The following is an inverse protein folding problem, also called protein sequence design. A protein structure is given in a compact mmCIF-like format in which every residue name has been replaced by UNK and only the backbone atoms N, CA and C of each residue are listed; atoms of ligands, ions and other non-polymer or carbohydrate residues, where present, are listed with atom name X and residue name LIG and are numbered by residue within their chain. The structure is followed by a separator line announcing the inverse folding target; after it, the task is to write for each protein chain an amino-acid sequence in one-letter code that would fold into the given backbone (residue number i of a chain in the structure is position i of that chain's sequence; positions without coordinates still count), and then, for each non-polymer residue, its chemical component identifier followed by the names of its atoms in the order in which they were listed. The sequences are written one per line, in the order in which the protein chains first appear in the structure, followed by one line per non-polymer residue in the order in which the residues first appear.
data_IF_566678337087
#
_entry.id   IF_566678337087
#
_cell.length_a   1.000
_cell.length_b   1.000
_cell.length_c   1.000
_cell.angle_alpha   90.00
_cell.angle_beta   90.00
_cell.angle_gamma   90.00
#
_symmetry.space_group_name_H-M   'P 1'
#
loop_
_entity.id
_entity.type
_entity.pdbx_description
1 polymer ?
#
# COMPACT_ATOMS: atom_id res chain seq x y z
N UNK A 1 -7.83 6.23 -19.94
CA UNK A 1 -7.43 5.28 -18.71
C UNK A 1 -7.00 6.28 -18.14
N UNK A 2 -7.75 7.54 -18.02
CA UNK A 2 -6.85 8.74 -17.17
C UNK A 2 -7.19 9.70 -15.74
N UNK A 3 -8.27 8.99 -15.55
CA UNK A 3 -8.72 9.27 -14.42
C UNK A 3 -8.23 8.05 -13.24
N UNK A 4 -6.99 8.66 -12.50
CA UNK A 4 -6.82 8.13 -11.35
C UNK A 4 -7.60 8.09 -10.22
N UNK A 5 -8.31 6.62 -10.22
CA UNK A 5 -8.66 6.45 -9.05
C UNK A 5 -8.32 6.58 -7.90
N UNK A 6 -9.32 7.12 -6.97
CA UNK A 6 -8.89 7.75 -5.52
C UNK A 6 -9.65 6.61 -4.78
N UNK A 7 -8.48 5.46 -4.52
CA UNK A 7 -8.98 4.37 -3.50
C UNK A 7 -8.36 5.02 -2.12
N UNK A 8 -9.09 4.44 -1.16
CA UNK A 8 -9.06 4.77 0.10
C UNK A 8 -7.74 3.94 0.51
N UNK A 9 -7.32 5.16 1.80
CA UNK A 9 -6.22 4.97 2.59
C UNK A 9 -6.32 3.44 2.65
N UNK A 10 -7.19 2.48 2.95
CA UNK A 10 -6.88 1.19 3.67
C UNK A 10 -6.45 0.32 2.38
N UNK A 11 -7.33 0.31 1.35
CA UNK A 11 -7.57 0.14 -0.21
C UNK A 11 -5.80 0.13 -0.83
N UNK A 12 -5.58 1.57 -0.29
CA UNK A 12 -3.86 1.72 -0.94
C UNK A 12 -2.89 0.86 0.23
N UNK A 13 -3.09 0.21 0.76
CA UNK A 13 -2.35 -0.15 2.57
C UNK A 13 -2.21 -1.56 1.79
N UNK A 14 -3.11 -2.18 1.34
CA UNK A 14 -3.73 -3.59 1.09
C UNK A 14 -2.87 -3.54 -0.41
N UNK A 15 -2.83 -3.01 -1.19
CA UNK A 15 -2.21 -3.00 -2.77
C UNK A 15 -0.68 -2.73 -2.50
N UNK A 16 -0.65 -2.08 -1.44
CA UNK A 16 1.03 -1.81 -1.47
C UNK A 16 1.43 -3.12 -0.57
N UNK A 17 0.87 -4.01 0.04
CA UNK A 17 0.85 -5.49 0.61
C UNK A 17 0.94 -6.31 0.06
N UNK A 18 0.67 -6.13 -1.41
CA UNK A 18 0.25 -7.15 -2.64
C UNK A 18 -0.77 -8.09 -2.30
N UNK A 19 -2.21 -7.70 -1.63
CA UNK A 19 -3.33 -8.12 -1.63
C UNK A 19 -3.87 -7.20 -2.27
N UNK A 20 -5.35 -8.05 -3.15
CA UNK A 20 -6.18 -7.02 -3.69
C UNK A 20 -7.33 -6.89 -3.23
N UNK A 21 -7.62 -5.63 -2.88
CA UNK A 21 -8.96 -5.02 -1.87
C UNK A 21 -10.15 -5.91 -2.97
N UNK A 22 -11.71 -6.27 -2.32
CA UNK A 22 -13.16 -6.32 -2.42
C UNK A 22 -13.49 -5.24 -2.95
N UNK A 23 -13.08 -4.19 -2.11
CA UNK A 23 -13.53 -3.26 -2.42
C UNK A 23 -12.97 -2.57 -4.14
N UNK A 24 -11.81 -2.97 -4.78
CA UNK A 24 -11.58 -2.20 -5.62
C UNK A 24 -12.18 -2.26 -7.23
N UNK A 25 -12.62 -3.74 -7.19
CA UNK A 25 -13.78 -4.15 -7.78
C UNK A 25 -15.03 -3.22 -8.05
N UNK A 26 -15.72 -2.74 -7.05
CA UNK A 26 -16.69 -1.99 -7.03
C UNK A 26 -15.91 -0.24 -7.67
N UNK A 27 -14.79 0.66 -7.16
CA UNK A 27 -14.54 1.44 -7.48
C UNK A 27 -14.02 1.44 -8.78
N UNK A 28 -13.82 0.29 -9.38
CA UNK A 28 -13.19 0.26 -10.95
C UNK A 28 -15.00 0.01 -12.26
N UNK A 29 -15.93 -0.17 -11.38
CA UNK A 29 -17.06 -0.55 -11.98
C UNK A 29 -17.55 0.62 -11.49
N UNK A 30 -17.59 1.32 -10.97
CA UNK A 30 -18.61 3.30 -10.76
C UNK A 30 -17.52 3.53 -11.86
N UNK A 31 -16.48 3.63 -12.33
CA UNK A 31 -15.42 4.09 -13.40
C UNK A 31 -15.91 3.56 -14.94
N UNK A 32 -17.07 2.24 -14.76
CA UNK A 32 -17.67 1.66 -16.20
C UNK A 32 -16.21 0.97 -16.59
N UNK A 33 -15.23 0.35 -15.78
CA UNK A 33 -13.84 -0.54 -16.20
C UNK A 33 -14.26 -1.76 -15.48
N UNK A 34 -14.08 -2.99 -16.05
CA UNK A 34 -14.13 -4.03 -15.33
C UNK A 34 -12.55 -4.58 -15.29
N UNK A 35 -12.50 -4.81 -14.10
CA UNK A 35 -10.91 -4.80 -13.77
C UNK A 35 -10.73 -6.44 -13.92
N UNK A 36 -11.72 -7.18 -13.78
CA UNK A 36 -11.35 -8.82 -14.06
C UNK A 36 -12.55 -9.33 -14.38
N UNK A 37 -12.67 -9.79 -15.76
CA UNK A 37 -13.71 -10.62 -16.88
C UNK A 37 -14.58 -11.27 -15.53
N UNK A 38 -15.79 -11.23 -16.12
CA UNK A 38 -17.14 -11.54 -15.34
C UNK A 38 -17.55 -12.53 -16.07
N UNK A 39 -17.31 -12.50 -17.47
CA UNK A 39 -17.42 -13.67 -18.42
C UNK A 39 -15.90 -13.96 -19.18
N UNK A 40 -15.93 -15.37 -19.33
CA UNK A 40 -14.83 -16.14 -19.64
C UNK A 40 -14.34 -15.11 -21.51
N UNK A 41 -13.79 -14.85 -21.73
CA UNK A 41 -13.39 -14.13 -22.68
C UNK A 41 -12.83 -15.01 -23.94
N UNK A 42 -13.24 -15.40 -25.12
CA UNK A 42 -13.37 -15.68 -26.28
C UNK A 42 -11.72 -16.09 -26.42
N UNK A 43 -11.37 -17.61 -25.68
CA UNK A 43 -9.13 -17.88 -25.80
C UNK A 43 -9.63 -18.62 -26.58
N UNK A 44 -8.64 -18.61 -27.61
CA UNK A 44 -8.34 -19.47 -28.41
C UNK A 44 -7.13 -20.31 -28.61
N UNK A 45 -6.96 -21.70 -28.39
CA UNK A 45 -5.95 -22.38 -28.36
C UNK A 45 -5.17 -23.09 -29.19
N UNK A 46 -4.08 -23.15 -29.83
CA UNK A 46 -3.60 -24.06 -30.88
C UNK A 46 -3.38 -25.61 -30.49
N UNK A 47 -4.17 -26.00 -29.59
CA UNK A 47 -4.51 -27.61 -29.39
C UNK A 47 -5.41 -28.05 -30.43
N UNK A 48 -5.24 -29.23 -30.38
CA UNK A 48 -5.78 -30.49 -31.52
C UNK A 48 -7.15 -30.68 -30.93
N UNK A 49 -7.58 -30.46 -29.61
CA UNK A 49 -9.02 -30.69 -29.32
C UNK A 49 -9.91 -29.54 -29.63
N UNK A 50 -10.75 -29.74 -30.29
CA UNK A 50 -11.96 -28.96 -30.70
C UNK A 50 -12.85 -28.66 -29.16
N UNK A 51 -12.50 -28.28 -28.14
CA UNK A 51 -13.30 -27.82 -26.75
C UNK A 51 -12.96 -26.76 -26.28
N UNK A 52 -13.80 -25.80 -26.34
CA UNK A 52 -14.02 -24.67 -25.86
C UNK A 52 -14.74 -24.35 -24.33
N UNK A 53 -13.92 -23.44 -23.07
CA UNK A 53 -12.18 -23.69 -22.82
C UNK A 53 -11.80 -25.38 -22.91
N UNK A 54 -10.34 -25.54 -23.69
CA UNK A 54 -9.62 -26.57 -23.13
C UNK A 54 -9.34 -26.46 -22.20
N UNK A 55 -8.56 -27.91 -22.18
CA UNK A 55 -7.23 -28.36 -20.76
C UNK A 55 -6.73 -26.97 -20.35
N UNK A 56 -6.17 -26.65 -21.53
CA UNK A 56 -4.70 -25.44 -21.37
C UNK A 56 -5.66 -24.20 -21.42
N UNK A 57 -6.08 -23.77 -22.07
CA UNK A 57 -7.10 -22.45 -21.17
C UNK A 57 -7.19 -22.57 -19.86
N UNK A 58 -8.02 -23.93 -19.61
CA UNK A 58 -8.12 -23.98 -17.93
C UNK A 58 -7.11 -23.93 -17.30
N UNK A 59 -5.89 -24.83 -17.05
CA UNK A 59 -4.94 -24.61 -16.89
C UNK A 59 -3.84 -22.85 -16.79
N UNK A 60 -3.87 -22.06 -18.55
CA UNK A 60 -3.00 -21.01 -18.26
C UNK A 60 -3.57 -20.31 -17.52
N UNK A 61 -5.69 -20.20 -17.45
CA UNK A 61 -6.50 -19.33 -16.63
C UNK A 61 -6.34 -19.41 -14.92
N UNK A 62 -6.29 -20.79 -14.51
CA UNK A 62 -5.69 -20.77 -13.07
C UNK A 62 -4.11 -20.71 -12.43
N UNK A 63 -3.28 -20.88 -13.47
CA UNK A 63 -1.75 -20.31 -13.39
C UNK A 63 -1.93 -18.71 -13.44
N UNK A 64 -2.71 -18.37 -13.88
CA UNK A 64 -2.74 -16.28 -14.11
C UNK A 64 -3.30 -16.35 -12.93
N UNK A 65 -4.93 -16.78 -12.75
CA UNK A 65 -5.12 -16.39 -11.32
C UNK A 65 -4.30 -16.35 -10.10
N UNK A 66 -3.29 -17.60 -9.92
CA UNK A 66 -2.73 -17.92 -8.71
C UNK A 66 -1.85 -16.68 -8.79
N UNK A 67 -1.14 -16.26 -9.78
CA UNK A 67 -0.03 -15.19 -10.34
C UNK A 67 -0.53 -14.06 -9.59
N UNK A 68 -1.90 -13.56 -10.01
CA UNK A 68 -2.84 -12.14 -9.79
C UNK A 68 -2.96 -12.50 -8.19
N UNK A 69 -3.19 -13.35 -7.60
CA UNK A 69 -3.13 -13.49 -6.16
C UNK A 69 -1.77 -13.29 -5.04
N UNK A 70 -0.47 -13.74 -5.95
CA UNK A 70 0.54 -13.21 -5.51
C UNK A 70 1.21 -11.63 -5.80
N UNK A 71 0.62 -11.26 -7.11
CA UNK A 71 1.15 -10.04 -7.50
C UNK A 71 -0.12 -9.04 -8.24
N UNK A 72 -1.14 -8.77 -7.54
CA UNK A 72 -2.37 -7.80 -7.75
C UNK A 72 -2.21 -6.67 -8.86
N UNK A 73 -0.81 -6.29 -8.43
CA UNK A 73 -0.36 -5.15 -9.28
C UNK A 73 -0.36 -5.99 -10.76
N UNK A 74 0.21 -7.05 -10.95
CA UNK A 74 0.02 -7.19 -12.62
C UNK A 74 -0.70 -7.24 -13.43
N UNK A 75 -2.00 -6.70 -12.81
CA UNK A 75 -3.23 -6.85 -13.44
C UNK A 75 -3.39 -5.24 -14.27
N UNK A 76 -2.86 -4.37 -13.13
CA UNK A 76 -2.86 -3.32 -13.91
C UNK A 76 -1.81 -2.86 -15.25
N UNK A 77 -0.97 -4.11 -15.06
CA UNK A 77 0.23 -4.30 -16.05
C UNK A 77 -0.60 -4.50 -17.56
N UNK A 78 -1.71 -5.62 -17.02
CA UNK A 78 -2.64 -6.55 -18.13
C UNK A 78 -3.17 -5.26 -18.80
N UNK A 79 -3.73 -4.22 -18.17
CA UNK A 79 -4.55 -3.41 -18.53
C UNK A 79 -3.84 -2.28 -19.19
N UNK A 80 -2.34 -2.37 -19.72
CA UNK A 80 -1.29 -1.23 -20.05
C UNK A 80 -1.22 -0.33 -18.95
N UNK A 81 -0.65 -0.20 -18.03
CA UNK A 81 -0.88 0.60 -16.80
C UNK A 81 0.48 -0.42 -16.22
N UNK A 82 1.64 0.59 -16.27
CA UNK A 82 2.87 0.07 -15.85
C UNK A 82 2.61 0.06 -13.92
N UNK A 83 3.47 -0.43 -13.06
CA UNK A 83 3.59 -0.12 -11.62
C UNK A 83 3.70 0.82 -11.45
N UNK A 84 4.83 1.69 -12.39
CA UNK A 84 5.48 2.93 -12.28
C UNK A 84 4.91 3.94 -12.43
N UNK A 85 4.19 3.84 -13.28
CA UNK A 85 2.65 5.05 -14.01
C UNK A 85 1.57 5.34 -13.15
N UNK A 86 1.73 4.05 -12.19
CA UNK A 86 0.19 3.91 -11.07
C UNK A 86 0.77 4.07 -9.94
N UNK A 87 1.71 4.31 -9.62
CA UNK A 87 2.44 4.87 -8.63
C UNK A 87 2.87 6.59 -8.57
N UNK A 88 3.14 6.49 -9.74
CA UNK A 88 3.23 8.21 -10.23
C UNK A 88 2.36 8.87 -9.97
N UNK A 89 1.13 8.15 -10.42
CA UNK A 89 -0.42 8.92 -10.62
C UNK A 89 -0.96 8.93 -9.01
N UNK A 90 -0.47 8.30 -8.35
CA UNK A 90 -0.79 7.87 -6.74
C UNK A 90 -0.41 9.58 -6.27
N UNK A 91 1.30 9.22 -6.26
CA UNK A 91 1.96 10.35 -5.82
C UNK A 91 1.90 11.93 -6.53
N UNK A 92 1.17 11.53 -7.46
CA UNK A 92 1.09 13.30 -8.46
C UNK A 92 -0.53 13.97 -7.24
N UNK A 93 -1.24 12.60 -7.45
CA UNK A 93 -2.70 13.00 -6.31
C UNK A 93 -2.83 13.45 -4.97
N UNK A 94 -0.96 13.04 -4.50
CA UNK A 94 -0.23 13.66 -3.12
C UNK A 94 0.10 14.71 -3.39
N UNK A 95 0.14 15.51 -4.61
CA UNK A 95 1.15 16.38 -4.17
C UNK A 95 2.74 16.18 -4.51
N UNK A 96 2.63 14.74 -4.86
CA UNK A 96 4.71 14.34 -4.49
C UNK A 96 4.85 14.30 -6.13
N UNK A 97 6.31 14.59 -6.36
CA UNK A 97 6.45 14.05 -7.36
C UNK A 97 6.96 12.70 -7.82
N UNK A 98 6.66 12.87 -9.41
CA UNK A 98 6.47 11.25 -9.77
C UNK A 98 8.49 10.73 -9.54
N UNK A 99 8.09 9.39 -9.34
CA UNK A 99 9.61 8.20 -9.40
C UNK A 99 10.01 8.15 -10.43
N UNK A 100 9.29 8.24 -11.92
CA UNK A 100 10.28 8.65 -13.12
C UNK A 100 11.26 9.66 -13.38
N UNK A 101 10.84 10.82 -12.36
CA UNK A 101 11.76 12.05 -12.51
C UNK A 101 12.58 11.58 -11.46
N UNK A 102 13.41 10.60 -10.91
CA UNK A 102 14.06 10.06 -10.34
C UNK A 102 14.71 8.58 -9.92
N UNK A 103 15.83 8.69 -11.31
CA UNK A 103 17.18 8.07 -11.15
C UNK A 103 17.62 7.96 -9.43
N UNK A 104 17.58 7.07 -8.96
CA UNK A 104 18.09 7.48 -7.46
C UNK A 104 19.80 8.08 -8.28
N UNK A 105 19.92 8.90 -8.31
CA UNK A 105 21.67 9.69 -7.70
C UNK A 105 21.59 9.65 -6.42
N UNK A 106 22.20 8.07 -6.05
CA UNK A 106 22.04 7.85 -4.65
C UNK A 106 23.16 9.16 -4.36
N UNK A 107 22.38 10.49 -3.64
CA UNK A 107 22.93 11.49 -2.93
C UNK A 107 24.47 10.67 -2.25
N UNK A 108 25.59 11.03 -2.57
CA UNK A 108 27.01 11.05 -2.31
C UNK A 108 26.52 11.38 -0.25
N UNK A 109 25.80 10.60 0.39
CA UNK A 109 26.08 11.01 2.25
C UNK A 109 27.08 11.17 2.32
N UNK A 110 26.99 12.69 2.44
CA UNK A 110 28.11 13.61 2.59
C UNK A 110 27.78 13.44 4.35
N UNK A 111 29.26 12.52 4.93
CA UNK A 111 28.61 12.02 6.22
C UNK A 111 28.82 13.25 7.40
N UNK A 112 28.65 14.14 7.12
CA UNK A 112 28.48 15.71 7.35
C UNK A 112 27.14 16.12 7.49
N UNK A 113 26.32 15.32 6.86
CA UNK A 113 24.62 15.24 6.61
C UNK A 113 24.01 14.31 7.61
N UNK A 114 24.57 13.30 8.06
CA UNK A 114 24.24 12.52 9.19
C UNK A 114 23.15 13.32 10.64
N UNK A 115 23.95 13.96 10.80
CA UNK A 115 23.48 15.01 11.91
C UNK A 115 22.19 16.03 11.70
N UNK A 116 22.27 16.31 10.54
CA UNK A 116 20.77 17.32 9.84
C UNK A 116 19.43 16.12 9.80
N UNK A 117 19.79 14.97 9.62
CA UNK A 117 19.19 13.76 9.22
C UNK A 117 17.49 13.79 9.47
N UNK A 118 18.09 13.81 10.93
CA UNK A 118 16.58 14.22 11.92
C UNK A 118 16.13 15.47 12.02
N UNK A 119 16.50 16.36 11.54
CA UNK A 119 16.03 17.61 11.07
C UNK A 119 14.48 17.75 10.39
N UNK A 120 13.73 18.15 10.83
CA UNK A 120 12.69 18.95 9.98
C UNK A 120 13.31 20.00 8.61
N UNK A 121 13.07 19.65 7.61
CA UNK A 121 13.48 20.45 6.55
C UNK A 121 13.15 21.32 6.08
N UNK A 122 11.31 21.59 6.58
CA UNK A 122 10.81 22.56 6.57
C UNK A 122 9.74 22.70 7.82
N UNK A 123 9.10 24.04 7.79
CA UNK A 123 8.42 24.15 9.41
C UNK A 123 7.41 23.34 9.35
N UNK A 124 7.18 22.79 10.42
CA UNK A 124 5.91 22.02 10.51
C UNK A 124 4.69 22.58 10.16
N UNK A 125 3.29 22.59 9.51
CA UNK A 125 2.47 23.17 9.37
C UNK A 125 2.07 23.72 10.39
N UNK A 126 1.85 24.55 10.90
CA UNK A 126 1.65 25.55 11.92
C UNK A 126 0.15 24.94 12.61
N UNK A 127 -0.65 25.04 11.58
CA UNK A 127 -1.84 23.37 12.24
C UNK A 127 -1.43 22.44 12.79
N UNK A 128 -0.99 22.56 13.52
CA UNK A 128 -0.82 21.36 14.57
C UNK A 128 -2.14 21.54 15.47
N UNK A 129 -2.95 20.92 15.15
CA UNK A 129 -4.18 21.54 15.68
C UNK A 129 -3.58 20.75 16.75
N UNK A 130 -4.37 21.09 17.99
CA UNK A 130 -4.35 21.10 19.32
C UNK A 130 -4.75 19.63 20.12
N UNK A 131 -4.03 18.37 19.50
CA UNK A 131 -4.55 17.67 20.15
C UNK A 131 -5.14 17.37 21.71
N UNK A 132 -6.30 17.25 21.33
CA UNK A 132 -7.35 17.25 23.28
C UNK A 132 -6.36 15.86 23.46
N UNK A 133 -5.37 15.45 23.98
CA UNK A 133 -4.85 14.52 24.09
C UNK A 133 -5.47 14.13 26.15
N UNK A 134 -6.39 13.16 25.93
CA UNK A 134 -7.26 12.63 26.81
C UNK A 134 -5.94 12.11 28.02
N UNK A 135 -6.26 13.12 28.89
CA UNK A 135 -5.24 12.70 30.40
C UNK A 135 -5.65 11.03 30.51
N UNK A 136 -5.62 10.39 30.42
CA UNK A 136 -5.37 8.68 30.31
C UNK A 136 -4.21 7.80 30.41
N UNK A 137 -3.93 7.41 31.08
CA UNK A 137 -2.65 6.21 30.95
C UNK A 137 -2.56 5.23 29.91
N UNK A 138 -1.21 6.32 29.39
CA UNK A 138 -0.94 5.29 28.13
C UNK A 138 -0.91 4.00 28.10
N UNK A 139 -0.53 3.45 29.18
CA UNK A 139 0.25 1.89 29.50
C UNK A 139 -1.56 0.92 29.89
N UNK A 140 -2.66 1.96 30.46
CA UNK A 140 -3.50 0.98 30.32
C UNK A 140 -4.43 1.02 28.60
N UNK A 141 -3.80 2.04 27.80
CA UNK A 141 -4.60 2.02 26.23
C UNK A 141 -4.21 0.87 25.54
N UNK A 142 -2.02 1.41 25.73
CA UNK A 142 -0.98 0.61 24.96
C UNK A 142 -0.95 -1.29 25.80
N UNK A 143 -1.47 -1.12 26.60
CA UNK A 143 -0.53 -2.21 27.61
C UNK A 143 0.56 -2.40 28.16
N UNK A 144 1.56 -3.26 28.73
CA UNK A 144 2.63 -3.35 29.55
C UNK A 144 3.38 -3.81 27.88
N UNK A 145 3.90 -3.18 27.64
CA UNK A 145 4.89 -3.72 26.44
C UNK A 145 5.95 -5.10 26.62
N UNK A 146 5.82 -5.75 25.31
CA UNK A 146 6.31 -7.51 25.96
C UNK A 146 7.52 -7.58 26.16
N UNK A 147 8.41 -6.32 25.98
CA UNK A 147 9.89 -6.68 26.64
C UNK A 147 10.20 -6.36 27.90
N UNK A 148 9.06 -5.58 28.65
CA UNK A 148 8.98 -5.73 30.72
C UNK A 148 8.40 -6.65 30.74
N UNK A 149 9.55 -7.15 32.04
CA UNK A 149 8.74 -8.44 32.97
C UNK A 149 7.53 -7.89 33.52
N UNK A 150 6.54 -8.48 33.47
CA UNK A 150 4.93 -7.71 34.37
C UNK A 150 5.48 -8.11 35.63
N UNK A 151 6.47 -8.06 36.67
CA UNK A 151 6.92 -8.42 37.68
C UNK A 151 7.65 -6.77 38.41
N UNK A 152 8.18 -6.21 37.62
CA UNK A 152 9.21 -5.35 37.78
C UNK A 152 8.13 -4.05 38.02
N UNK A 153 7.30 -4.08 38.90
CA UNK A 153 6.74 -2.57 39.30
C UNK A 153 7.51 -1.03 39.56
N UNK A 154 8.69 -1.61 39.83
CA UNK A 154 9.41 -0.05 40.04
C UNK A 154 9.66 0.51 38.67
N UNK A 155 9.63 -1.02 37.64
CA UNK A 155 10.38 0.20 36.26
C UNK A 155 8.87 0.96 35.58
N UNK A 156 7.33 0.14 35.54
CA UNK A 156 6.37 0.34 35.81
C UNK A 156 5.87 2.00 35.86
N UNK A 157 6.37 1.74 37.65
CA UNK A 157 6.03 3.30 37.95
C UNK A 157 7.06 4.56 37.79
N UNK A 158 8.07 4.31 37.49
CA UNK A 158 9.08 5.41 36.56
C UNK A 158 8.52 5.29 35.77
N UNK A 159 8.49 4.61 34.62
CA UNK A 159 7.47 5.13 33.48
C UNK A 159 6.51 5.59 33.25
N UNK A 160 5.60 5.48 34.07
CA UNK A 160 3.96 6.29 34.34
C UNK A 160 4.29 7.26 35.02
N UNK A 161 5.61 7.71 35.22
CA UNK A 161 6.04 9.31 36.01
C UNK A 161 6.40 10.25 34.57
N UNK A 162 6.97 9.61 33.88
CA UNK A 162 7.74 10.23 32.56
C UNK A 162 6.42 10.01 31.50
N UNK A 163 5.82 9.40 31.33
CA UNK A 163 4.29 9.58 30.10
C UNK A 163 3.11 9.67 31.01
N UNK A 164 3.43 10.41 32.08
CA UNK A 164 1.54 11.96 32.56
C UNK A 164 1.45 12.40 31.68
N UNK A 165 0.38 12.76 30.28
CA UNK A 165 0.57 13.95 29.63
C UNK A 165 -0.81 14.35 30.78
#
# INVERSE_FOLDING_TARGET
MKQLVQPDAYSLALLFANRLPESMEAIFEDLGVTLIPTQLAPCSCNCHIELSPCRHVIAMSCAMAERLDEQPLELFHLHGQSKEEWFDGIRESWGIPPLSNRLPELPSVLESQITSFYQCPHPLPTNSGTLDLPETDIFEILGTPPFFPASDQNMQQILRSLYKT
#
